data_IF_646831371115
#
_entry.id   IF_646831371115
#
_cell.length_a   1.000
_cell.length_b   1.000
_cell.length_c   1.000
_cell.angle_alpha   90.00
_cell.angle_beta   90.00
_cell.angle_gamma   90.00
#
_symmetry.space_group_name_H-M   'P 1'
#
loop_
_entity.id
_entity.type
_entity.pdbx_description
1 polymer ?
#
# COMPACT_ATOMS: atom_id res chain seq x y z
N UNK A 1 31.63 21.38 17.13
CA UNK A 1 30.65 22.29 16.38
C UNK A 1 30.63 21.65 14.88
N UNK A 2 31.22 20.94 14.01
CA UNK A 2 31.18 20.20 12.89
C UNK A 2 30.41 19.10 12.81
N UNK A 3 30.81 18.13 13.97
CA UNK A 3 29.75 16.93 13.91
C UNK A 3 28.23 17.39 13.98
N UNK A 4 28.34 18.03 15.31
CA UNK A 4 26.66 18.55 15.66
C UNK A 4 25.61 18.77 13.83
N UNK A 5 26.79 19.77 13.34
CA UNK A 5 25.97 20.27 12.20
C UNK A 5 25.56 18.95 10.48
N UNK A 6 26.96 18.27 10.62
CA UNK A 6 26.95 16.73 10.05
C UNK A 6 25.72 15.64 10.08
N UNK A 7 25.59 15.78 11.57
CA UNK A 7 24.50 14.99 11.80
C UNK A 7 23.23 15.26 12.13
N UNK A 8 22.75 16.92 11.91
CA UNK A 8 21.52 17.52 11.94
C UNK A 8 21.23 17.61 9.79
N UNK A 9 22.03 17.46 9.10
CA UNK A 9 21.60 17.82 7.87
C UNK A 9 21.44 15.82 7.61
N UNK A 10 22.27 14.50 8.42
CA UNK A 10 22.09 13.40 7.90
C UNK A 10 20.64 13.18 8.32
N UNK A 11 20.19 13.35 9.62
CA UNK A 11 18.95 13.89 10.19
C UNK A 11 18.19 14.05 9.50
N UNK A 12 17.86 15.37 8.85
CA UNK A 12 16.98 16.01 7.87
C UNK A 12 16.99 15.33 6.62
N UNK A 13 18.23 14.90 5.87
CA UNK A 13 18.00 14.01 4.71
C UNK A 13 17.34 12.95 4.97
N UNK A 14 17.40 11.80 5.96
CA UNK A 14 16.43 11.05 6.34
C UNK A 14 15.49 11.10 6.44
N UNK A 15 14.99 11.75 7.41
CA UNK A 15 13.62 12.06 7.52
C UNK A 15 12.78 12.41 6.12
N UNK A 16 13.31 13.19 5.52
CA UNK A 16 12.97 14.11 4.01
C UNK A 16 12.77 12.60 2.84
N UNK A 17 13.87 11.82 3.15
CA UNK A 17 13.62 10.66 2.54
C UNK A 17 12.33 9.50 2.71
N UNK A 18 12.54 9.62 4.42
CA UNK A 18 11.43 8.58 4.56
C UNK A 18 10.18 8.88 4.08
N UNK A 19 10.03 10.31 4.56
CA UNK A 19 8.63 10.76 4.16
C UNK A 19 8.03 10.99 2.31
N UNK A 20 9.17 10.99 1.52
CA UNK A 20 9.00 11.01 0.36
C UNK A 20 8.25 9.55 -0.01
N UNK A 21 9.12 8.52 0.63
CA UNK A 21 8.90 7.01 0.18
C UNK A 21 7.58 7.04 0.49
N UNK A 22 7.05 7.25 1.65
CA UNK A 22 5.86 6.99 2.31
C UNK A 22 4.33 7.60 1.52
N UNK A 23 5.03 8.79 0.99
CA UNK A 23 3.71 9.42 0.26
C UNK A 23 4.04 8.94 -0.91
N UNK A 24 4.72 8.36 -1.51
CA UNK A 24 4.59 8.12 -2.93
C UNK A 24 4.04 6.23 -2.85
N UNK A 25 4.19 5.52 -1.72
CA UNK A 25 3.39 4.45 -1.52
C UNK A 25 2.20 4.39 -1.31
N UNK A 26 1.86 5.99 -0.59
CA UNK A 26 0.52 6.19 -0.11
C UNK A 26 -0.27 6.44 -1.68
N UNK A 27 0.13 7.59 -2.38
CA UNK A 27 -0.53 8.14 -3.32
C UNK A 27 -0.27 6.92 -4.61
N UNK A 28 0.80 6.20 -4.92
CA UNK A 28 0.70 5.32 -5.67
C UNK A 28 -0.45 4.17 -5.65
N UNK A 29 -0.55 3.79 -4.41
CA UNK A 29 -1.29 2.64 -3.95
C UNK A 29 -2.77 3.31 -4.33
N UNK A 30 -3.53 4.66 -4.28
CA UNK A 30 -4.79 5.19 -4.13
C UNK A 30 -4.78 4.97 -5.64
N UNK A 31 -3.90 5.57 -6.41
CA UNK A 31 -3.58 5.67 -7.71
C UNK A 31 -4.52 4.37 -8.30
N UNK A 32 -3.23 3.41 -7.75
CA UNK A 32 -3.95 1.76 -8.38
C UNK A 32 -5.01 1.62 -8.15
N UNK A 33 -5.64 1.49 -6.80
CA UNK A 33 -6.75 1.66 -6.29
C UNK A 33 -7.92 2.36 -7.26
N UNK A 34 -7.67 3.19 -7.52
CA UNK A 34 -8.86 4.37 -8.80
C UNK A 34 -8.33 3.74 -9.83
N UNK A 35 -7.39 2.95 -10.31
CA UNK A 35 -7.83 2.26 -11.59
C UNK A 35 -8.25 1.28 -11.53
N UNK A 36 -8.20 0.25 -10.67
CA UNK A 36 -9.45 -1.33 -10.20
C UNK A 36 -10.74 -0.66 -9.93
N UNK A 37 -10.68 0.50 -9.56
CA UNK A 37 -12.36 0.82 -9.57
C UNK A 37 -13.02 0.96 -10.99
N UNK A 38 -12.71 1.51 -12.13
CA UNK A 38 -13.40 1.09 -13.51
C UNK A 38 -13.32 -0.45 -13.61
N UNK A 39 -12.86 -1.37 -13.19
CA UNK A 39 -12.95 -2.83 -13.24
C UNK A 39 -14.56 -2.98 -12.25
N UNK A 40 -14.56 -2.50 -10.78
CA UNK A 40 -15.38 -2.54 -9.94
C UNK A 40 -16.86 -2.44 -10.43
N UNK A 41 -16.29 -0.74 -10.71
CA UNK A 41 -17.58 -0.32 -11.53
C UNK A 41 -18.63 -0.87 -12.86
N UNK A 42 -17.73 -1.64 -13.64
CA UNK A 42 -18.15 -1.88 -14.40
C UNK A 42 -18.58 -3.58 -14.52
N UNK A 43 -18.42 -3.78 -13.69
CA UNK A 43 -18.87 -5.43 -12.92
C UNK A 43 -19.97 -4.90 -12.54
N UNK A 44 -20.60 -3.78 -12.43
CA UNK A 44 -22.00 -3.33 -11.91
C UNK A 44 -22.63 -3.16 -12.59
N UNK A 45 -22.32 -2.98 -13.78
CA UNK A 45 -23.52 -2.22 -14.97
C UNK A 45 -23.96 -3.66 -15.89
N UNK A 46 -25.14 -4.05 -15.53
CA UNK A 46 -25.78 -4.99 -15.92
C UNK A 46 -25.68 -5.30 -17.98
N UNK A 47 -25.49 -4.20 -18.19
CA UNK A 47 -25.18 -3.90 -20.03
C UNK A 47 -23.75 -4.61 -19.94
N UNK A 48 -22.89 -4.62 -19.13
CA UNK A 48 -21.60 -4.54 -19.16
C UNK A 48 -21.38 -6.30 -18.64
N UNK A 49 -21.79 -6.70 -17.51
CA UNK A 49 -21.79 -7.51 -16.78
C UNK A 49 -21.83 -8.48 -17.70
N UNK A 50 -22.69 -8.77 -18.60
CA UNK A 50 -23.41 -9.66 -19.83
C UNK A 50 -22.69 -10.17 -20.40
N UNK A 51 -21.49 -9.10 -20.88
CA UNK A 51 -20.15 -9.51 -21.90
C UNK A 51 -19.00 -9.65 -21.07
N UNK A 52 -19.43 -9.75 -19.42
CA UNK A 52 -18.22 -10.49 -18.43
C UNK A 52 -18.07 -11.57 -17.90
N UNK A 53 -17.83 -13.10 -18.35
CA UNK A 53 -18.03 -14.15 -17.84
C UNK A 53 -17.00 -14.67 -16.80
N UNK A 54 -16.29 -13.61 -15.98
CA UNK A 54 -15.67 -13.96 -15.48
C UNK A 54 -16.06 -13.03 -13.66
N UNK A 55 -16.95 -13.58 -12.95
CA UNK A 55 -17.22 -13.35 -11.74
C UNK A 55 -15.79 -13.10 -10.97
N UNK A 56 -15.43 -14.57 -10.84
CA UNK A 56 -13.90 -14.51 -10.05
C UNK A 56 -13.02 -13.53 -9.64
N UNK A 57 -13.04 -12.95 -11.30
CA UNK A 57 -11.88 -11.55 -11.35
C UNK A 57 -12.77 -10.36 -10.97
N UNK A 58 -13.99 -9.99 -10.67
CA UNK A 58 -14.76 -9.01 -10.57
C UNK A 58 -14.55 -8.89 -8.94
N UNK A 59 -14.16 -10.21 -8.45
CA UNK A 59 -14.08 -10.46 -6.94
C UNK A 59 -12.97 -10.02 -6.42
N UNK A 60 -12.37 -10.45 -7.23
CA UNK A 60 -10.47 -10.60 -7.02
C UNK A 60 -10.19 -9.24 -6.99
N UNK A 61 -10.89 -8.47 -8.36
CA UNK A 61 -10.15 -6.86 -8.73
C UNK A 61 -10.68 -5.86 -7.59
N UNK A 62 -12.16 -6.02 -7.10
CA UNK A 62 -12.62 -5.39 -5.91
C UNK A 62 -11.97 -6.00 -4.51
N UNK A 63 -11.68 -7.33 -4.43
CA UNK A 63 -10.12 -7.07 -2.78
C UNK A 63 -9.32 -6.58 -2.99
N UNK A 64 -8.68 -6.43 -4.50
CA UNK A 64 -7.14 -5.75 -4.52
C UNK A 64 -7.17 -3.90 -4.23
N UNK A 65 -8.57 -4.04 -5.17
CA UNK A 65 -8.71 -2.44 -5.05
C UNK A 65 -9.04 -1.79 -3.99
N UNK A 66 -9.67 -2.30 -2.63
CA UNK A 66 -10.13 -2.09 -1.22
C UNK A 66 -8.82 -2.46 -0.54
N UNK A 67 -7.88 -3.24 -1.00
CA UNK A 67 -6.44 -3.56 -0.26
C UNK A 67 -5.52 -2.16 -0.25
N UNK A 68 -5.60 -1.63 -1.70
CA UNK A 68 -4.51 -0.90 -2.07
C UNK A 68 -5.12 0.67 -1.42
N UNK A 69 -6.60 0.89 -1.87
CA UNK A 69 -7.41 2.15 -1.54
C UNK A 69 -7.47 2.49 0.29
N UNK A 70 -7.97 1.26 0.93
CA UNK A 70 -8.66 1.60 2.06
C UNK A 70 -6.95 1.16 2.85
N UNK A 71 -6.59 -0.27 2.77
CA UNK A 71 -5.26 -0.87 3.33
C UNK A 71 -3.90 0.10 3.64
N UNK A 72 -3.15 -0.17 2.28
CA UNK A 72 -2.38 0.58 1.91
C UNK A 72 -2.07 1.74 1.84
N UNK A 73 -2.94 2.90 1.28
CA UNK A 73 -3.44 4.27 1.46
C UNK A 73 -3.11 4.88 2.71
N UNK A 74 -4.61 4.42 3.59
CA UNK A 74 -4.45 4.91 4.83
C UNK A 74 -3.43 4.52 5.71
N UNK A 75 -2.90 3.12 5.75
CA UNK A 75 -1.64 3.23 6.46
C UNK A 75 -0.45 3.73 6.42
N UNK A 76 -0.13 4.18 5.22
CA UNK A 76 1.52 4.82 4.62
C UNK A 76 1.33 6.19 4.15
N UNK A 77 -0.34 7.04 4.78
CA UNK A 77 -0.65 8.76 4.57
C UNK A 77 -0.06 8.75 6.08
N UNK A 78 -0.20 8.28 6.82
CA UNK A 78 0.17 8.73 8.59
C UNK A 78 1.12 8.94 8.66
N UNK A 79 2.08 7.59 8.18
CA UNK A 79 3.93 7.51 8.29
C UNK A 79 4.46 8.66 7.66
N UNK A 80 3.59 8.50 6.70
CA UNK A 80 4.72 9.65 5.66
C UNK A 80 4.24 11.19 6.46
N UNK A 81 2.96 11.89 6.95
CA UNK A 81 2.66 12.54 7.20
C UNK A 81 3.69 12.82 8.56
N UNK A 82 3.72 11.94 9.23
CA UNK A 82 4.55 11.85 11.02
C UNK A 82 6.45 12.15 10.67
N UNK A 83 6.32 11.32 9.52
CA UNK A 83 8.00 11.84 9.21
C UNK A 83 8.47 13.18 8.85
N UNK A 84 7.12 13.98 7.96
CA UNK A 84 7.07 14.88 7.66
C UNK A 84 6.91 15.95 8.66
N UNK A 85 6.56 15.47 9.72
CA UNK A 85 6.46 16.42 11.20
C UNK A 85 7.88 16.01 11.80
N UNK A 86 8.32 14.93 11.79
CA UNK A 86 9.77 14.65 12.41
C UNK A 86 10.92 15.40 11.50
N UNK A 87 10.73 15.91 10.18
CA UNK A 87 11.60 16.46 10.15
C UNK A 87 11.41 17.34 10.03
N UNK A 88 9.87 18.37 10.40
CA UNK A 88 9.60 20.11 10.61
C UNK A 88 10.39 20.30 11.74
N UNK A 89 10.15 19.18 12.32
CA UNK A 89 10.97 19.39 13.96
C UNK A 89 12.13 18.96 14.34
N UNK A 90 13.35 18.86 13.60
CA UNK A 90 14.66 18.34 13.48
C UNK A 90 14.54 17.10 14.04
N UNK A 91 13.82 16.29 14.09
CA UNK A 91 14.01 15.05 15.16
C UNK A 91 15.38 14.24 14.94
N UNK A 92 15.89 13.32 15.64
CA UNK A 92 16.77 12.51 15.72
C UNK A 92 16.69 12.04 14.21
N UNK A 93 18.02 11.21 13.32
CA UNK A 93 17.52 10.21 12.49
C UNK A 93 17.25 9.05 12.46
N UNK A 94 16.33 8.76 11.46
CA UNK A 94 15.47 6.73 11.84
C UNK A 94 16.24 5.85 12.35
N UNK A 95 16.09 5.07 12.80
CA UNK A 95 16.39 3.85 12.87
C UNK A 95 16.48 2.61 12.28
N UNK A 96 17.49 1.83 12.06
CA UNK A 96 17.67 1.28 10.66
C UNK A 96 16.41 0.08 10.54
N UNK A 97 15.37 0.05 11.06
CA UNK A 97 14.05 -0.73 10.86
C UNK A 97 12.92 0.27 10.21
N UNK A 98 12.85 1.42 10.75
CA UNK A 98 12.22 2.75 10.10
C UNK A 98 12.61 2.85 8.59
N UNK A 99 14.17 2.61 8.36
CA UNK A 99 14.61 3.10 6.91
C UNK A 99 14.08 1.94 5.96
N UNK A 100 13.78 0.77 6.48
CA UNK A 100 13.22 -0.75 6.09
C UNK A 100 11.95 -0.64 5.73
N UNK A 101 11.12 -0.61 6.72
CA UNK A 101 9.69 -0.57 6.48
C UNK A 101 9.51 -0.08 5.23
N UNK A 102 10.03 1.14 4.17
CA UNK A 102 8.65 2.01 3.39
C UNK A 102 8.96 0.80 2.38
N UNK A 103 10.23 -0.06 2.32
CA UNK A 103 10.82 -0.94 1.46
C UNK A 103 9.78 -1.99 1.67
N UNK A 104 9.48 -3.00 2.62
CA UNK A 104 9.00 -3.94 3.05
C UNK A 104 7.62 -4.16 2.65
N UNK A 105 6.90 -2.36 3.30
CA UNK A 105 5.31 -2.23 3.06
C UNK A 105 5.26 -1.82 1.10
N UNK A 106 6.23 -1.35 0.63
CA UNK A 106 6.57 -1.80 -1.47
C UNK A 106 6.11 -2.59 -1.67
N UNK A 107 7.07 -3.51 -0.91
CA UNK A 107 6.76 -4.93 -1.66
C UNK A 107 6.02 -5.82 -1.21
N UNK A 108 5.03 -5.54 -0.40
CA UNK A 108 3.94 -6.25 0.16
C UNK A 108 2.29 -5.39 -0.68
N UNK A 109 2.57 -4.09 -0.86
CA UNK A 109 1.68 -3.67 -1.95
C UNK A 109 2.17 -3.92 -3.57
N UNK A 110 2.98 -4.29 -3.72
CA UNK A 110 3.20 -4.87 -4.90
C UNK A 110 2.95 -6.08 -4.92
N UNK A 111 3.27 -7.27 -4.11
CA UNK A 111 2.66 -8.77 -3.82
C UNK A 111 1.06 -8.68 -3.62
N UNK A 112 0.40 -7.55 -3.27
CA UNK A 112 -1.47 -7.60 -3.38
C UNK A 112 -1.69 -7.87 -4.86
N UNK A 113 -0.86 -7.04 -5.60
CA UNK A 113 -1.39 -7.27 -6.88
C UNK A 113 -1.35 -8.59 -7.20
N UNK A 114 -0.68 -9.91 -6.96
CA UNK A 114 -0.36 -10.75 -7.64
C UNK A 114 -2.10 -11.56 -6.88
N UNK A 115 -3.00 -11.07 -5.83
CA UNK A 115 -4.50 -11.62 -5.76
C UNK A 115 -5.39 -11.64 -7.02
N UNK A 116 -5.38 -10.57 -8.41
CA UNK A 116 -5.51 -10.18 -9.58
C UNK A 116 -5.25 -11.72 -10.70
N UNK A 117 -4.02 -12.43 -9.98
CA UNK A 117 -3.80 -13.88 -11.06
C UNK A 117 -5.17 -14.70 -10.58
N UNK A 118 -5.99 -15.28 -11.59
CA UNK A 118 -6.62 -16.24 -11.97
C UNK A 118 -5.86 -17.57 -10.69
N UNK A 119 -6.96 -18.01 -10.39
CA UNK A 119 -6.49 -19.65 -9.60
C UNK A 119 -5.73 -19.21 -8.48
N UNK A 120 -5.32 -18.30 -8.18
CA UNK A 120 -4.43 -17.77 -6.67
C UNK A 120 -5.50 -17.71 -5.47
N UNK A 121 -5.86 -18.62 -5.13
CA UNK A 121 -6.55 -19.24 -4.02
C UNK A 121 -8.26 -18.60 -3.98
N UNK A 122 -8.91 -18.65 -3.19
CA UNK A 122 -10.27 -17.92 -2.98
C UNK A 122 -10.24 -16.66 -2.42
N UNK A 123 -10.74 -16.24 -3.23
CA UNK A 123 -11.40 -14.13 -2.94
C UNK A 123 -12.72 -14.12 -1.93
N UNK A 124 -12.38 -13.79 -0.80
CA UNK A 124 -13.57 -13.33 0.62
C UNK A 124 -13.74 -12.10 0.21
N UNK A 125 -15.21 -11.86 -0.15
CA UNK A 125 -15.65 -10.44 -0.36
C UNK A 125 -16.39 -10.21 1.48
N UNK A 126 -15.82 -11.08 2.05
CA UNK A 126 -17.02 -10.64 3.60
C UNK A 126 -16.20 -9.82 4.08
N UNK A 127 -17.87 -8.90 5.08
CA UNK A 127 -17.30 -7.64 5.87
C UNK A 127 -16.52 -6.75 6.60
N UNK A 128 -15.31 -7.59 6.89
CA UNK A 128 -14.53 -6.63 7.74
C UNK A 128 -13.32 -5.83 7.13
N UNK A 129 -12.27 -6.97 6.07
CA UNK A 129 -11.14 -7.26 5.26
C UNK A 129 -11.27 -7.84 4.55
N UNK A 130 -11.73 -7.35 3.01
CA UNK A 130 -11.60 -8.19 1.92
C UNK A 130 -10.05 -9.14 1.74
N UNK A 131 -10.10 -10.55 1.29
CA UNK A 131 -8.59 -11.24 1.38
C UNK A 131 -9.50 -12.10 0.23
N UNK A 132 -7.90 -12.65 -0.10
CA UNK A 132 -7.82 -13.79 -0.87
C UNK A 132 -6.82 -14.81 0.10
N UNK A 133 -8.05 -16.03 0.00
CA UNK A 133 -7.20 -17.03 0.74
C UNK A 133 -6.05 -18.05 0.25
N UNK A 134 -5.31 -17.09 0.59
CA UNK A 134 -3.49 -17.80 0.02
C UNK A 134 -2.45 -17.04 0.59
N UNK A 135 -1.56 -18.45 1.07
CA UNK A 135 -0.39 -17.99 1.76
C UNK A 135 0.37 -16.98 1.08
N UNK A 136 0.34 -16.17 0.00
CA UNK A 136 1.38 -15.49 -0.75
C UNK A 136 0.22 -14.01 -0.23
N UNK A 137 -0.80 -13.97 -0.25
CA UNK A 137 -1.80 -12.68 -0.14
C UNK A 137 -1.45 -12.39 1.78
N UNK A 138 -1.56 -13.46 2.99
CA UNK A 138 -1.21 -12.87 4.03
C UNK A 138 0.67 -12.65 4.11
N UNK A 139 1.19 -13.53 3.00
CA UNK A 139 2.71 -12.30 3.11
C UNK A 139 2.73 -11.03 2.65
N UNK A 140 1.48 -10.60 1.97
CA UNK A 140 2.08 -9.36 0.48
C UNK A 140 1.11 -8.61 2.34
N UNK A 141 0.42 -8.70 2.94
CA UNK A 141 -0.09 -8.36 3.72
C UNK A 141 0.72 -7.86 5.26
N UNK A 142 1.29 -9.54 5.62
CA UNK A 142 2.47 -9.23 6.47
C UNK A 142 3.50 -8.21 5.74
N UNK A 143 3.57 -8.29 5.11
CA UNK A 143 5.50 -7.15 4.26
C UNK A 143 4.46 -6.25 4.09
N UNK A 144 2.88 -5.44 4.28
CA UNK A 144 2.68 -4.24 4.00
C UNK A 144 2.69 -3.41 5.50
N UNK A 145 2.60 -4.32 6.57
CA UNK A 145 2.62 -3.72 7.72
C UNK A 145 3.95 -4.02 8.69
N UNK A 146 4.84 -4.38 8.30
CA UNK A 146 6.31 -5.38 8.80
C UNK A 146 6.79 -3.23 8.91
#
# INVERSE_FOLDING_TARGET
MNDLRATARRATGDRGALARHWLVLAIGSLAASGLLAFGVVAARIPALARHWTDTDLAHRILVVHVDLGVVAWFSALPVAVLELFALARAAPPAGPLARLAPWLSTAGAILLLAGLLPGLGTPFTVNYVPLIDHPLYFAALTLLFA
#
